data_IF_795346065201
#
_entry.id   IF_795346065201
#
_cell.length_a   1.000
_cell.length_b   1.000
_cell.length_c   1.000
_cell.angle_alpha   90.00
_cell.angle_beta   90.00
_cell.angle_gamma   90.00
#
_symmetry.space_group_name_H-M   'P 1'
#
loop_
_entity.id
_entity.type
_entity.pdbx_description
1 polymer ?
#
# COMPACT_ATOMS: atom_id res chain seq x y z
N UNK A 1 12.42 -16.95 2.34
CA UNK A 1 10.96 -18.36 2.06
C UNK A 1 10.41 -18.60 0.52
N UNK A 2 10.20 -20.06 0.95
CA UNK A 2 10.09 -20.32 -0.75
C UNK A 2 8.14 -19.84 -0.87
N UNK A 3 7.97 -19.63 -2.25
CA UNK A 3 6.33 -19.99 -2.08
C UNK A 3 5.77 -21.05 -2.18
N UNK A 4 4.85 -21.28 -1.13
CA UNK A 4 4.44 -22.57 -0.64
C UNK A 4 3.21 -23.01 -2.04
N UNK A 5 2.90 -24.40 -2.74
CA UNK A 5 1.74 -24.73 -3.67
C UNK A 5 1.09 -23.95 -3.19
N UNK A 6 0.33 -23.76 -1.93
CA UNK A 6 -1.17 -23.06 -2.14
C UNK A 6 -1.20 -21.75 -1.97
N UNK A 7 -0.17 -21.16 -1.91
CA UNK A 7 -0.03 -19.46 -2.10
C UNK A 7 0.42 -19.08 -3.57
N UNK A 8 0.95 -19.81 -4.10
CA UNK A 8 1.18 -20.38 -5.73
C UNK A 8 -0.60 -20.41 -6.68
N UNK A 9 -1.39 -21.53 -6.29
CA UNK A 9 -2.31 -21.75 -6.47
C UNK A 9 -3.44 -20.48 -6.12
N UNK A 10 -3.51 -19.89 -5.28
CA UNK A 10 -4.03 -18.74 -4.78
C UNK A 10 -3.69 -17.57 -5.35
N UNK A 11 -2.56 -17.11 -5.85
CA UNK A 11 -2.10 -15.92 -6.50
C UNK A 11 -2.56 -16.34 -8.24
N UNK A 12 -2.58 -17.63 -8.63
CA UNK A 12 -3.01 -17.74 -9.60
C UNK A 12 -4.60 -17.72 -10.26
N UNK A 13 -5.34 -18.24 -9.09
CA UNK A 13 -6.88 -18.32 -9.28
C UNK A 13 -7.38 -16.63 -8.60
N UNK A 14 -7.16 -16.16 -7.37
CA UNK A 14 -7.26 -14.95 -6.93
C UNK A 14 -6.84 -13.52 -6.88
N UNK A 15 -5.30 -13.96 -7.24
CA UNK A 15 -4.66 -12.49 -7.41
C UNK A 15 -4.09 -12.37 -6.45
N UNK A 16 -4.04 -12.76 -4.78
CA UNK A 16 -3.72 -12.77 -3.82
C UNK A 16 -3.18 -13.90 -2.97
N UNK A 17 -2.47 -13.67 -2.02
CA UNK A 17 -2.28 -14.77 -0.92
C UNK A 17 -1.81 -13.60 0.34
N UNK A 18 -1.35 -14.67 1.52
CA UNK A 18 -2.03 -13.71 2.92
C UNK A 18 -0.76 -14.76 3.69
N UNK A 19 0.25 -13.91 3.85
CA UNK A 19 1.35 -14.77 5.05
C UNK A 19 1.15 -14.27 6.53
N UNK A 20 0.99 -15.17 7.42
CA UNK A 20 0.76 -14.73 8.45
C UNK A 20 2.13 -14.49 9.25
N UNK A 21 1.99 -13.75 10.25
CA UNK A 21 3.32 -13.37 11.09
C UNK A 21 4.27 -13.23 10.27
N UNK A 22 4.24 -12.70 9.21
CA UNK A 22 5.69 -12.62 8.69
C UNK A 22 6.41 -11.52 8.89
N UNK A 23 6.47 -10.14 9.82
CA UNK A 23 7.05 -9.22 10.53
C UNK A 23 6.68 -9.52 12.00
N UNK A 24 7.90 -8.94 12.73
CA UNK A 24 7.59 -9.06 14.60
C UNK A 24 6.91 -7.91 14.77
N UNK A 25 6.63 -7.86 15.65
CA UNK A 25 5.76 -6.77 16.78
C UNK A 25 6.95 -5.49 16.62
N UNK A 26 8.03 -5.75 16.83
CA UNK A 26 9.19 -4.69 17.17
C UNK A 26 9.35 -3.75 15.59
N UNK A 27 9.45 -4.60 14.50
CA UNK A 27 9.35 -4.26 13.25
C UNK A 27 8.25 -3.63 12.76
N UNK A 28 7.11 -3.67 13.12
CA UNK A 28 5.94 -3.19 13.09
C UNK A 28 5.73 -1.55 13.74
N UNK A 29 6.27 -1.76 15.45
CA UNK A 29 6.88 -0.65 16.41
C UNK A 29 7.13 0.73 15.80
N UNK A 30 8.52 -0.34 15.01
CA UNK A 30 9.90 0.75 14.70
C UNK A 30 8.98 1.61 13.33
N UNK A 31 8.23 1.25 12.49
CA UNK A 31 7.61 1.57 11.64
C UNK A 31 6.60 2.81 11.86
N UNK A 32 5.77 2.16 12.61
CA UNK A 32 4.92 3.36 13.25
C UNK A 32 5.66 4.27 13.91
N UNK A 33 6.65 4.10 14.63
CA UNK A 33 6.78 5.55 15.50
C UNK A 33 7.87 5.92 14.04
N UNK A 34 8.25 5.77 13.40
CA UNK A 34 9.18 6.30 12.35
C UNK A 34 8.29 7.33 11.18
N UNK A 35 7.20 6.93 11.02
CA UNK A 35 6.02 6.92 10.33
C UNK A 35 5.09 8.29 11.16
N UNK A 36 5.31 8.71 12.43
CA UNK A 36 5.04 9.48 13.07
C UNK A 36 5.84 10.68 13.15
N UNK A 37 7.28 10.25 13.65
CA UNK A 37 8.19 10.83 13.21
C UNK A 37 8.12 11.98 12.19
N UNK A 38 8.28 10.98 10.87
CA UNK A 38 7.75 12.02 9.57
C UNK A 38 6.88 13.08 9.38
N UNK A 39 5.94 12.28 9.97
CA UNK A 39 4.19 13.36 9.77
C UNK A 39 4.41 14.47 10.41
N UNK A 40 5.17 14.31 11.97
CA UNK A 40 5.59 15.38 12.78
C UNK A 40 6.40 16.57 12.21
N UNK A 41 7.85 16.19 11.58
CA UNK A 41 9.13 16.54 11.01
C UNK A 41 8.20 17.65 10.08
N UNK A 42 6.95 17.57 9.05
CA UNK A 42 6.16 17.70 7.66
C UNK A 42 4.91 18.65 8.83
N UNK A 43 5.08 18.66 10.07
CA UNK A 43 3.25 18.93 10.30
C UNK A 43 2.35 18.71 9.77
N UNK A 44 2.03 17.38 9.60
CA UNK A 44 1.04 16.55 8.87
C UNK A 44 0.58 17.01 7.18
N UNK A 45 1.58 17.77 6.63
CA UNK A 45 1.40 17.62 5.17
C UNK A 45 3.26 18.57 4.37
N UNK A 46 3.47 18.08 3.46
CA UNK A 46 4.13 18.80 2.37
C UNK A 46 5.98 17.25 2.69
N UNK A 47 6.82 18.10 2.85
CA UNK A 47 7.83 16.92 2.92
C UNK A 47 8.67 16.59 4.13
N UNK A 48 9.05 15.80 4.82
CA UNK A 48 9.88 15.48 5.32
C UNK A 48 11.01 14.73 4.86
N UNK A 49 12.38 15.44 4.52
CA UNK A 49 13.65 15.07 3.70
C UNK A 49 13.22 14.54 2.73
N UNK A 50 12.90 13.22 2.03
CA UNK A 50 12.55 12.85 1.04
C UNK A 50 11.09 12.25 1.04
N UNK A 51 10.67 12.45 2.10
CA UNK A 51 8.68 11.15 2.25
C UNK A 51 8.16 12.36 2.18
N UNK A 52 6.90 12.65 1.07
CA UNK A 52 5.84 13.53 1.08
C UNK A 52 4.83 12.81 1.63
N UNK A 53 4.22 13.93 2.61
CA UNK A 53 2.88 13.85 3.42
C UNK A 53 1.76 14.19 3.31
N UNK A 54 1.12 13.63 2.68
CA UNK A 54 -0.21 13.55 2.39
C UNK A 54 -1.50 13.60 3.68
N UNK A 55 -2.07 15.23 3.99
CA UNK A 55 -3.29 15.29 5.17
C UNK A 55 -4.33 14.16 4.42
N UNK A 56 -4.99 13.71 5.25
CA UNK A 56 -6.54 13.34 5.81
C UNK A 56 -7.52 14.55 5.35
N UNK A 57 -8.08 14.72 3.88
CA UNK A 57 -8.39 15.73 4.03
C UNK A 57 -10.43 15.78 4.36
N UNK A 58 -10.90 14.71 4.73
CA UNK A 58 -12.35 14.35 4.79
C UNK A 58 -11.85 15.09 6.98
N UNK A 59 -10.74 14.69 7.27
CA UNK A 59 -10.53 15.18 8.47
C UNK A 59 -10.30 16.25 9.00
N UNK A 60 -9.96 17.49 7.71
CA UNK A 60 -9.27 18.93 8.14
C UNK A 60 -10.12 19.98 8.59
N UNK A 61 -11.21 19.73 8.32
CA UNK A 61 -12.31 20.50 9.11
C UNK A 61 -12.75 19.99 11.02
N UNK A 62 -12.16 18.98 11.52
CA UNK A 62 -12.41 18.43 13.05
C UNK A 62 -10.97 18.70 13.70
N UNK A 63 -10.03 19.16 12.75
CA UNK A 63 -8.78 19.04 13.64
C UNK A 63 -8.49 20.44 14.50
N UNK A 64 -8.62 19.83 16.19
CA UNK A 64 -8.60 20.89 17.21
C UNK A 64 -6.82 21.84 17.40
N UNK A 65 -6.63 22.18 18.25
CA UNK A 65 -5.64 22.63 18.66
C UNK A 65 -4.72 21.55 19.18
N UNK A 66 -5.29 20.60 19.79
CA UNK A 66 -4.83 19.31 20.24
C UNK A 66 -4.32 18.14 19.68
N UNK A 67 -4.63 18.48 18.35
CA UNK A 67 -4.63 17.36 17.17
C UNK A 67 -3.24 17.10 16.80
N UNK A 68 -2.72 16.00 17.16
CA UNK A 68 -1.55 15.46 16.60
C UNK A 68 -1.19 15.70 14.73
N UNK A 69 0.18 15.85 14.59
CA UNK A 69 0.55 16.16 13.28
C UNK A 69 0.08 14.48 12.26
N UNK A 70 0.21 13.89 12.71
CA UNK A 70 -0.25 12.36 12.18
C UNK A 70 -1.61 11.94 12.59
N UNK A 71 -2.10 12.32 13.13
CA UNK A 71 -3.99 11.93 13.64
C UNK A 71 -4.10 12.78 12.18
N UNK A 72 -3.87 13.88 11.34
CA UNK A 72 -4.28 14.88 10.46
C UNK A 72 -3.42 14.17 9.00
N UNK A 73 -2.83 13.00 9.01
CA UNK A 73 -1.87 12.28 7.84
C UNK A 73 -3.11 11.27 7.64
N UNK A 74 -3.06 11.06 5.80
CA UNK A 74 -3.73 9.69 5.42
C UNK A 74 -2.03 9.30 4.89
N UNK A 75 -1.72 9.55 4.28
CA UNK A 75 -0.27 9.00 3.39
C UNK A 75 1.25 9.77 3.76
N UNK A 76 2.17 8.45 3.95
CA UNK A 76 3.46 8.88 3.57
C UNK A 76 4.01 8.53 2.70
N UNK A 77 4.59 9.21 1.53
CA UNK A 77 5.32 8.54 0.25
C UNK A 77 6.92 8.32 0.77
N UNK A 78 7.17 8.00 -0.54
CA UNK A 78 8.67 7.66 -0.64
C UNK A 78 9.51 7.62 0.29
N UNK A 79 9.43 6.36 1.03
CA UNK A 79 9.99 6.38 2.53
C UNK A 79 10.89 5.00 2.57
N UNK A 80 10.79 4.32 1.54
CA UNK A 80 11.83 2.90 1.12
C UNK A 80 13.21 3.15 1.09
N UNK A 81 14.00 4.40 1.04
CA UNK A 81 15.02 5.08 1.28
C UNK A 81 15.48 5.43 2.59
N UNK A 82 14.32 5.24 3.60
CA UNK A 82 14.62 5.47 4.67
C UNK A 82 15.02 4.24 5.68
N UNK A 83 16.01 4.55 6.88
CA UNK A 83 16.77 3.05 7.23
C UNK A 83 15.55 1.70 7.22
N UNK A 84 14.55 2.03 7.93
CA UNK A 84 13.86 1.82 8.73
C UNK A 84 12.80 0.14 7.55
N UNK A 85 12.48 1.75 6.62
CA UNK A 85 11.43 1.36 5.89
C UNK A 85 12.48 0.14 4.35
N UNK A 86 13.59 0.54 4.65
CA UNK A 86 14.79 0.20 3.26
C UNK A 86 14.66 -1.02 3.31
N UNK A 87 15.54 -1.48 4.74
CA UNK A 87 15.31 -2.61 5.52
C UNK A 87 14.29 -3.89 5.41
N UNK A 88 13.16 -3.79 5.36
CA UNK A 88 12.52 -4.23 4.91
C UNK A 88 11.75 -4.27 3.53
N UNK A 89 12.03 -3.03 2.85
CA UNK A 89 11.58 -3.11 1.67
C UNK A 89 12.82 -4.33 0.75
N UNK A 90 14.03 -4.55 1.58
CA UNK A 90 15.36 -5.86 1.02
C UNK A 90 15.19 -6.80 1.47
N UNK A 91 14.02 -6.58 2.39
CA UNK A 91 14.25 -8.22 3.53
C UNK A 91 14.34 -9.82 2.67
N UNK A 92 15.47 -10.35 2.80
CA UNK A 92 15.26 -11.39 2.15
C UNK A 92 14.20 -12.33 1.46
N UNK A 93 13.33 -12.53 2.26
CA UNK A 93 12.23 -13.69 2.44
C UNK A 93 11.36 -12.93 1.44
N UNK A 94 11.03 -11.45 1.70
CA UNK A 94 10.08 -10.51 0.68
C UNK A 94 10.62 -10.65 -0.41
N UNK A 95 11.80 -10.33 -0.96
CA UNK A 95 12.81 -10.40 -2.10
C UNK A 95 12.55 -11.50 -3.17
N UNK A 96 12.58 -12.79 -2.23
CA UNK A 96 12.94 -14.07 -2.88
C UNK A 96 10.98 -14.33 -2.93
N UNK A 97 9.85 -13.86 -3.00
CA UNK A 97 8.39 -13.94 -2.79
C UNK A 97 8.07 -13.09 -3.82
N UNK A 98 8.65 -12.07 -4.06
CA UNK A 98 8.50 -10.88 -5.38
C UNK A 98 9.49 -11.64 -6.65
N UNK A 99 10.59 -11.90 -6.30
CA UNK A 99 11.10 -12.40 -7.16
C UNK A 99 10.89 -13.93 -7.97
N UNK A 100 9.95 -14.66 -7.21
CA UNK A 100 9.07 -15.83 -7.69
C UNK A 100 8.07 -15.44 -8.63
N UNK A 101 7.43 -14.21 -8.71
CA UNK A 101 6.46 -13.71 -9.44
C UNK A 101 6.57 -12.65 -10.39
N UNK A 102 7.58 -12.17 -10.32
CA UNK A 102 8.04 -11.01 -10.98
C UNK A 102 9.29 -11.71 -11.92
N UNK A 103 10.37 -12.39 -11.58
CA UNK A 103 11.09 -12.51 -12.27
C UNK A 103 12.47 -11.96 -11.51
N UNK A 104 14.17 -12.35 -11.72
CA UNK A 104 15.06 -12.44 -10.97
C UNK A 104 15.39 -10.79 -10.49
N UNK A 105 15.33 -9.92 -11.87
CA UNK A 105 15.68 -8.38 -11.43
C UNK A 105 14.40 -7.84 -10.91
N UNK A 106 14.42 -7.17 -9.50
CA UNK A 106 13.39 -6.25 -9.80
C UNK A 106 13.80 -4.90 -8.98
N UNK A 107 12.55 -3.80 -9.06
CA UNK A 107 12.66 -2.67 -8.66
C UNK A 107 11.65 -2.83 -7.64
N UNK A 108 11.46 -1.51 -6.30
CA UNK A 108 11.04 -1.37 -5.54
C UNK A 108 10.66 0.34 -6.25
N UNK A 109 9.50 0.42 -6.59
CA UNK A 109 8.78 1.98 -7.16
C UNK A 109 8.42 3.03 -6.43
N UNK A 110 7.42 2.45 -5.96
CA UNK A 110 6.72 3.11 -4.94
C UNK A 110 6.39 2.64 -3.09
N UNK A 111 6.79 3.50 -2.31
CA UNK A 111 6.27 3.07 -0.89
C UNK A 111 5.46 4.43 -0.38
N UNK A 112 4.45 3.72 0.73
CA UNK A 112 3.56 4.46 1.72
C UNK A 112 3.18 3.89 2.43
N UNK A 113 3.68 4.73 3.59
CA UNK A 113 2.72 4.67 5.02
C UNK A 113 0.96 5.28 4.76
N UNK A 114 -0.06 3.78 5.46
CA UNK A 114 -1.04 4.52 5.63
C UNK A 114 -1.23 5.40 6.73
N UNK A 115 -1.73 5.91 7.34
CA UNK A 115 -2.15 6.31 8.58
C UNK A 115 -3.67 6.32 8.21
N UNK A 116 -4.68 5.29 8.62
CA UNK A 116 -6.33 5.16 8.87
C UNK A 116 -6.66 5.87 9.91
N UNK A 117 -6.61 6.99 10.53
CA UNK A 117 -7.21 7.42 11.91
C UNK A 117 -8.71 7.38 12.17
N UNK A 118 -8.80 7.30 13.17
CA UNK A 118 -10.50 6.87 13.40
C UNK A 118 -11.36 7.91 12.99
N UNK A 119 -12.50 8.14 11.82
CA UNK A 119 -13.20 8.73 11.13
C UNK A 119 -12.71 8.97 9.79
N UNK A 120 -11.38 8.43 9.25
CA UNK A 120 -10.88 8.40 8.09
C UNK A 120 -11.46 7.63 6.92
N UNK A 121 -11.88 8.08 6.15
CA UNK A 121 -12.29 7.86 5.00
C UNK A 121 -11.42 6.62 4.17
N UNK A 122 -12.45 5.27 4.11
CA UNK A 122 -11.21 4.63 2.51
C UNK A 122 -11.55 4.50 1.83
N UNK A 123 -10.57 4.58 0.80
CA UNK A 123 -10.35 4.31 -0.46
C UNK A 123 -11.25 3.35 -0.95
N UNK A 124 -12.19 4.38 -2.51
CA UNK A 124 -13.21 3.69 -3.22
C UNK A 124 -12.40 2.47 -4.03
N UNK A 125 -13.19 1.25 -4.36
CA UNK A 125 -12.98 0.07 -5.42
C UNK A 125 -11.77 0.61 -6.60
N UNK A 126 -10.90 0.46 -6.34
CA UNK A 126 -10.00 0.70 -7.82
C UNK A 126 -8.74 -0.71 -7.60
N UNK A 127 -7.57 -0.73 -8.84
CA UNK A 127 -7.46 -1.49 -9.46
C UNK A 127 -6.24 -0.34 -9.11
N UNK A 128 -4.47 -0.80 -8.74
CA UNK A 128 -3.22 -0.28 -8.84
C UNK A 128 -2.82 0.19 -10.09
N UNK A 129 -3.01 -1.02 -11.18
CA UNK A 129 -2.65 -0.65 -12.22
C UNK A 129 -2.92 0.64 -13.10
N UNK A 130 -3.93 1.20 -12.12
CA UNK A 130 -4.87 2.44 -12.70
C UNK A 130 -3.60 3.36 -12.82
N UNK A 131 -2.81 3.50 -11.37
CA UNK A 131 -1.85 4.44 -11.40
C UNK A 131 -0.63 3.68 -11.91
N UNK A 132 -0.10 2.75 -12.68
CA UNK A 132 1.12 2.60 -13.15
C UNK A 132 0.60 2.46 -14.36
N UNK A 133 0.92 3.44 -15.64
CA UNK A 133 0.90 3.11 -16.98
C UNK A 133 2.02 2.55 -17.22
N UNK A 134 2.73 1.32 -16.87
CA UNK A 134 4.02 0.94 -17.45
C UNK A 134 4.16 -0.03 -18.82
N UNK A 135 4.88 -0.33 -18.97
CA UNK A 135 5.17 -1.49 -20.30
C UNK A 135 5.31 -2.64 -19.86
N UNK A 136 5.24 -2.86 -18.53
CA UNK A 136 5.12 -4.55 -18.15
C UNK A 136 4.85 -4.48 -17.27
N UNK A 137 3.79 -6.02 -17.06
CA UNK A 137 3.05 -6.02 -15.85
C UNK A 137 3.20 -7.91 -15.45
N UNK A 138 2.91 -7.91 -14.56
CA UNK A 138 2.16 -7.27 -13.51
C UNK A 138 3.18 -6.49 -12.40
N UNK A 139 2.41 -5.68 -11.77
CA UNK A 139 2.94 -5.13 -10.52
C UNK A 139 2.84 -5.31 -9.06
N UNK A 140 3.10 -5.84 -8.32
CA UNK A 140 3.22 -6.39 -7.02
C UNK A 140 2.80 -5.69 -5.80
N UNK A 141 1.66 -5.33 -5.46
CA UNK A 141 0.92 -4.51 -3.93
C UNK A 141 1.53 -5.58 -3.03
N UNK A 142 2.67 -4.83 -1.72
CA UNK A 142 2.90 -5.72 -0.64
C UNK A 142 2.37 -4.81 0.40
N UNK A 143 1.50 -5.06 1.10
CA UNK A 143 0.65 -4.56 2.06
C UNK A 143 1.21 -5.29 4.04
N UNK A 144 2.06 -4.49 4.45
CA UNK A 144 2.43 -5.43 5.81
C UNK A 144 1.24 -4.54 6.43
N UNK A 145 0.18 -5.51 7.25
CA UNK A 145 -0.49 -4.70 8.47
C UNK A 145 0.48 -4.09 9.60
N UNK A 146 0.59 -3.23 10.22
CA UNK A 146 1.93 -2.58 11.19
C UNK A 146 0.81 -2.59 12.47
N UNK A 147 -0.74 -2.59 12.15
CA UNK A 147 -1.21 -2.62 13.66
C UNK A 147 -2.16 -3.90 12.57
N UNK A 148 -3.51 -4.47 13.50
CA UNK A 148 -4.42 -5.37 13.19
C UNK A 148 -5.33 -4.68 12.23
N UNK A 149 -5.95 -5.42 11.36
CA UNK A 149 -6.96 -4.49 10.30
C UNK A 149 -8.01 -5.05 10.37
N UNK A 150 -9.47 -4.92 11.02
CA UNK A 150 -10.33 -5.53 11.15
C UNK A 150 -11.40 -4.53 10.38
N UNK A 151 -12.92 -5.52 10.58
CA UNK A 151 -14.59 -5.07 9.54
C UNK A 151 -14.26 -3.37 10.24
N UNK A 152 -14.25 -2.94 10.99
CA UNK A 152 -14.52 -2.07 11.86
C UNK A 152 -13.29 -0.73 12.10
N UNK A 153 -12.23 -1.12 11.41
CA UNK A 153 -11.22 -0.15 11.27
C UNK A 153 -10.79 0.15 10.32
N UNK A 154 -11.29 -0.93 9.20
CA UNK A 154 -11.57 -0.45 7.49
C UNK A 154 -10.23 -1.44 6.73
N UNK A 155 -10.00 -2.56 7.32
CA UNK A 155 -9.75 -3.47 6.67
C UNK A 155 -9.62 -3.63 5.22
N UNK A 156 -9.05 -3.90 4.22
CA UNK A 156 -9.30 -4.32 3.02
C UNK A 156 -10.26 -4.96 2.50
N UNK A 157 -11.01 -5.28 1.45
CA UNK A 157 -11.75 -5.80 0.67
C UNK A 157 -11.59 -6.41 -0.70
N UNK A 158 -11.39 -7.31 -1.12
CA UNK A 158 -10.73 -7.65 -2.44
C UNK A 158 -12.07 -8.29 -3.01
N UNK A 159 -11.77 -8.46 -4.65
CA UNK A 159 -12.82 -9.54 -5.67
C UNK A 159 -12.23 -10.30 -6.18
N UNK A 160 -11.86 -11.48 -5.43
CA UNK A 160 -10.56 -12.82 -5.75
C UNK A 160 -11.27 -12.99 -7.32
N UNK A 161 -9.95 -12.83 -7.93
CA UNK A 161 -10.34 -13.62 -9.37
C UNK A 161 -10.10 -12.31 -10.33
N UNK A 162 -10.21 -11.03 -9.90
CA UNK A 162 -10.22 -9.89 -10.59
C UNK A 162 -9.27 -9.74 -11.14
N UNK A 163 -8.31 -9.78 -11.25
CA UNK A 163 -6.61 -9.59 -11.14
C UNK A 163 -7.26 -9.80 -13.03
N UNK A 164 -8.14 -11.20 -13.28
CA UNK A 164 -7.44 -12.18 -14.66
C UNK A 164 -8.57 -11.18 -15.91
N UNK A 165 -9.06 -9.98 -14.80
CA UNK A 165 -10.12 -9.09 -15.87
C UNK A 165 -8.72 -7.83 -15.68
N UNK A 166 -9.03 -7.04 -17.70
CA UNK A 166 -8.15 -5.47 -17.71
C UNK A 166 -8.42 -4.57 -16.88
N UNK A 167 -7.62 -3.58 -16.69
CA UNK A 167 -7.64 -2.32 -16.13
C UNK A 167 -9.05 -1.74 -16.22
N UNK A 168 -10.35 -1.71 -15.73
CA UNK A 168 -12.09 -0.96 -16.05
C UNK A 168 -11.24 0.59 -15.68
N UNK A 169 -12.44 1.07 -16.06
CA UNK A 169 -12.44 2.49 -16.57
C UNK A 169 -12.42 3.26 -15.12
N UNK A 170 -11.77 3.89 -14.66
CA UNK A 170 -11.67 4.68 -12.98
C UNK A 170 -12.43 6.31 -13.44
N UNK A 171 -12.69 6.60 -11.97
CA UNK A 171 -13.60 8.10 -11.77
C UNK A 171 -12.93 8.57 -10.88
N UNK A 172 -12.83 9.63 -10.76
CA UNK A 172 -12.31 10.66 -9.63
C UNK A 172 -13.07 9.92 -8.32
N UNK A 173 -13.12 9.94 -7.15
CA UNK A 173 -14.21 9.80 -5.93
C UNK A 173 -14.52 11.21 -6.10
N UNK A 174 -15.90 10.99 -6.32
CA UNK A 174 -17.06 11.92 -6.09
C UNK A 174 -17.37 12.65 -4.84
N UNK A 175 -16.62 11.86 -3.53
CA UNK A 175 -16.65 12.79 -1.98
C UNK A 175 -16.02 13.89 -2.31
N UNK A 176 -17.02 15.35 -1.53
CA UNK A 176 -16.61 16.45 -1.41
C UNK A 176 -15.32 16.52 0.26
N UNK A 177 -14.18 16.07 -0.51
CA UNK A 177 -13.10 16.06 0.30
C UNK A 177 -12.10 14.71 0.20
N UNK A 178 -12.50 14.06 -0.81
CA UNK A 178 -11.99 12.74 -1.07
C UNK A 178 -10.47 12.91 -1.33
N UNK A 179 -9.55 12.63 -0.68
CA UNK A 179 -8.09 12.53 -0.02
C UNK A 179 -7.65 12.69 -2.03
N UNK A 180 -6.86 13.33 -2.61
CA UNK A 180 -6.05 13.45 -3.52
C UNK A 180 -5.83 12.26 -4.16
N UNK A 181 -6.45 11.85 -5.73
CA UNK A 181 -5.41 10.78 -6.38
C UNK A 181 -6.78 9.65 -5.95
N UNK A 182 -7.63 9.57 -5.32
CA UNK A 182 -8.47 8.44 -5.02
C UNK A 182 -9.22 8.89 -6.28
N UNK A 183 -9.39 7.48 -7.07
CA UNK A 183 -10.34 6.67 -7.76
C UNK A 183 -11.39 6.31 -7.33
N UNK A 184 -12.37 5.87 -8.43
CA UNK A 184 -13.65 4.71 -7.98
C UNK A 184 -13.80 3.85 -9.50
N UNK A 185 -14.03 2.70 -9.66
CA UNK A 185 -14.70 1.64 -10.52
C UNK A 185 -16.22 2.07 -9.95
N UNK A 186 -16.73 2.21 -11.37
CA UNK A 186 -18.36 2.04 -10.71
C UNK A 186 -19.42 1.65 -11.67
N UNK A 187 -18.40 0.51 -12.53
CA UNK A 187 -19.25 0.20 -13.72
C UNK A 187 -18.63 -1.41 -13.41
N UNK A 188 -18.95 -2.24 -12.04
CA UNK A 188 -18.02 -3.50 -12.13
C UNK A 188 -19.08 -3.94 -11.19
N UNK A 189 -19.53 -5.42 -10.99
CA UNK A 189 -20.09 -6.26 -9.73
C UNK A 189 -19.06 -6.91 -8.85
N UNK A 190 -18.99 -5.64 -7.91
CA UNK A 190 -18.27 -6.36 -6.57
C UNK A 190 -18.81 -7.08 -5.58
N UNK A 191 -20.48 -8.02 -6.06
CA UNK A 191 -21.10 -8.80 -4.73
C UNK A 191 -20.46 -10.48 -4.35
N UNK A 192 -18.91 -10.19 -5.20
CA UNK A 192 -17.80 -11.07 -4.83
C UNK A 192 -17.08 -10.70 -3.67
N UNK A 193 -16.84 -9.45 -3.29
CA UNK A 193 -16.42 -9.08 -2.13
C UNK A 193 -15.78 -10.06 -0.72
N UNK A 194 -14.50 -9.96 -0.71
CA UNK A 194 -14.56 -10.83 0.68
C UNK A 194 -13.37 -9.62 1.20
N UNK A 195 -13.63 -9.53 2.62
CA UNK A 195 -12.57 -8.79 3.55
C UNK A 195 -10.98 -9.63 4.19
N UNK A 196 -9.91 -8.87 4.44
CA UNK A 196 -8.85 -9.28 4.31
C UNK A 196 -8.64 -8.93 5.73
N UNK A 197 -8.93 -9.72 6.71
CA UNK A 197 -9.07 -9.72 8.19
C UNK A 197 -7.59 -9.91 8.61
N UNK A 198 -6.21 -8.51 9.15
CA UNK A 198 -5.14 -9.39 9.27
C UNK A 198 -5.05 -8.83 10.62
N UNK A 199 -4.03 -9.77 11.47
CA UNK A 199 -3.20 -9.19 12.52
C UNK A 199 -2.04 -8.53 12.72
N UNK A 200 -1.17 -7.67 13.34
CA UNK A 200 -0.25 -7.00 13.06
C UNK A 200 1.26 -8.06 12.64
N UNK A 201 1.63 -7.58 11.78
CA UNK A 201 3.02 -8.04 11.35
C UNK A 201 2.65 -9.30 9.97
N UNK A 202 1.13 -9.31 9.77
CA UNK A 202 0.81 -10.35 8.04
C UNK A 202 0.69 -9.32 7.18
N UNK A 203 1.21 -10.12 6.37
CA UNK A 203 1.82 -9.70 4.96
C UNK A 203 0.80 -10.28 3.52
N UNK A 204 -0.08 -9.19 3.27
CA UNK A 204 -0.82 -10.10 1.89
C UNK A 204 0.46 -8.97 0.35
N UNK A 205 0.29 -9.99 -0.61
CA UNK A 205 0.94 -9.64 -1.67
C UNK A 205 -0.60 -9.57 -2.91
N UNK A 206 -0.52 -9.02 -3.93
CA UNK A 206 -1.33 -9.11 -4.12
C UNK A 206 -1.12 -8.33 -5.83
N UNK A 207 -1.99 -8.75 -6.83
CA UNK A 207 -1.47 -8.20 -8.36
C UNK A 207 -1.70 -6.91 -8.44
N UNK A 208 -1.40 -6.07 -9.70
CA UNK A 208 -1.82 -4.70 -9.87
C UNK A 208 -3.31 -4.40 -10.48
N UNK A 209 -3.71 -5.74 -11.17
CA UNK A 209 -5.30 -5.42 -11.84
C UNK A 209 -5.98 -5.87 -10.35
N UNK A 210 -5.57 -6.68 -9.30
CA UNK A 210 -6.86 -7.11 -8.01
C UNK A 210 -7.62 -5.83 -7.92
N UNK A 211 -9.04 -5.59 -8.00
CA UNK A 211 -9.99 -4.81 -7.86
C UNK A 211 -10.30 -5.17 -5.78
N UNK A 212 -9.32 -3.85 -4.92
CA UNK A 212 -9.69 -3.68 -3.90
C UNK A 212 -10.23 -2.47 -3.53
N UNK A 213 -10.54 -2.33 -2.07
CA UNK A 213 -11.02 -1.00 -1.75
C UNK A 213 -10.44 -1.00 -0.52
N UNK A 214 -10.25 -0.08 0.66
CA UNK A 214 -10.56 -0.18 2.19
C UNK A 214 -12.27 0.63 2.02
N UNK A 215 -12.66 0.18 3.35
CA UNK A 215 -13.78 1.10 4.61
C UNK A 215 -13.64 2.06 5.21
N UNK A 216 -13.98 2.69 5.91
CA UNK A 216 -13.86 4.10 6.59
C UNK A 216 -13.66 3.18 7.73
N UNK A 217 -12.34 3.98 8.83
CA UNK A 217 -12.57 3.80 9.85
C UNK A 217 -13.40 4.31 11.14
N UNK A 218 -14.37 3.36 11.51
CA UNK A 218 -15.49 3.77 12.55
C UNK A 218 -15.10 2.88 13.95
N UNK A 219 -13.96 2.69 13.95
CA UNK A 219 -13.33 2.54 15.41
C UNK A 219 -12.74 3.86 16.24
N UNK A 220 -11.78 3.35 17.21
CA UNK A 220 -11.44 4.46 17.71
C UNK A 220 -9.99 4.21 18.08
N UNK A 221 -9.52 3.03 16.99
CA UNK A 221 -8.00 3.13 16.90
C UNK A 221 -7.84 3.43 15.47
N UNK A 222 -5.89 3.22 15.02
CA UNK A 222 -5.73 3.70 14.09
C UNK A 222 -5.44 2.42 13.58
N UNK A 223 -5.75 2.24 12.31
CA UNK A 223 -5.07 1.42 11.21
C UNK A 223 -4.23 1.77 10.32
N UNK A 224 -2.80 1.32 10.83
CA UNK A 224 -1.71 1.52 9.99
C UNK A 224 -1.29 0.44 8.81
N UNK A 225 -0.72 0.63 7.98
CA UNK A 225 -0.10 0.00 7.06
C UNK A 225 1.28 0.56 6.62
N UNK A 226 2.29 -0.27 6.05
CA UNK A 226 3.12 -0.07 5.02
C UNK A 226 2.66 -0.96 3.66
N UNK A 227 2.85 -0.06 2.66
CA UNK A 227 2.69 -0.45 1.85
C UNK A 227 4.14 -0.20 0.22
N UNK A 228 4.26 -1.46 -0.31
CA UNK A 228 5.35 -1.40 -1.21
C UNK A 228 4.62 -1.78 -2.61
N UNK A 229 5.32 -1.07 -3.97
CA UNK A 229 5.14 -2.00 -5.03
C UNK A 229 6.24 -2.00 -5.41
N UNK A 230 6.43 -3.39 -6.68
CA UNK A 230 7.35 -3.68 -6.81
C UNK A 230 7.04 -3.49 -8.78
N UNK A 231 8.20 -3.87 -9.24
CA UNK A 231 7.80 -4.54 -10.98
C UNK A 231 9.19 -4.89 -11.28
N UNK A 232 9.18 -5.52 -11.98
CA UNK A 232 10.27 -5.89 -12.90
C UNK A 232 11.26 -5.44 -13.05
N UNK A 233 12.65 -5.16 -13.19
CA UNK A 233 13.89 -4.03 -13.77
C UNK A 233 13.77 -3.88 -14.70
N UNK A 234 13.99 -2.70 -15.63
CA UNK A 234 13.73 -2.39 -16.78
C UNK A 234 12.34 -2.09 -17.15
N UNK A 235 11.19 -2.03 -16.11
CA UNK A 235 10.29 -1.19 -16.77
C UNK A 235 9.72 -0.04 -16.86
N UNK A 236 9.27 0.45 -17.81
CA UNK A 236 9.21 1.92 -18.34
C UNK A 236 7.85 2.41 -17.93
N UNK A 237 8.19 3.57 -17.06
CA UNK A 237 7.11 4.23 -16.82
C UNK A 237 6.28 5.25 -18.31
N UNK A 238 5.47 4.97 -18.97
CA UNK A 238 4.68 5.39 -20.04
C UNK A 238 3.54 6.48 -19.65
N UNK A 239 4.01 6.95 -18.59
CA UNK A 239 3.00 8.39 -18.22
C UNK A 239 3.80 9.73 -19.16
N UNK A 240 3.09 10.56 -19.52
CA UNK A 240 3.57 11.84 -20.03
C UNK A 240 4.35 12.93 -18.90
N UNK A 241 3.97 12.38 -17.55
CA UNK A 241 4.41 13.11 -16.38
C UNK A 241 4.60 11.72 -15.79
N UNK A 242 5.85 11.02 -14.86
CA UNK A 242 5.60 10.25 -14.07
C UNK A 242 5.19 10.63 -12.63
N UNK A 243 4.58 10.40 -12.15
CA UNK A 243 3.90 10.59 -10.80
C UNK A 243 5.02 10.65 -9.48
N UNK A 244 4.98 12.44 -9.88
CA UNK A 244 6.26 12.44 -8.56
C UNK A 244 6.58 11.76 -6.73
N UNK A 245 5.52 10.57 -6.88
CA UNK A 245 5.09 9.78 -5.52
C UNK A 245 6.27 8.24 -5.99
N UNK A 246 6.69 8.38 -7.17
CA UNK A 246 7.49 7.00 -7.55
C UNK A 246 9.08 7.39 -7.35
N UNK A 247 9.42 6.37 -6.94
CA UNK A 247 11.20 6.28 -6.96
C UNK A 247 11.57 5.09 -6.78
N UNK A 248 12.21 4.80 -7.83
CA UNK A 248 12.63 3.44 -8.35
C UNK A 248 13.84 3.23 -7.59
N UNK A 249 13.87 1.99 -7.47
CA UNK A 249 15.18 1.07 -6.62
C UNK A 249 15.48 -0.13 -6.44
N UNK A 250 16.63 -0.55 -6.88
CA UNK A 250 16.61 -2.19 -6.97
C UNK A 250 16.38 -2.63 -5.30
N UNK A 251 16.04 -3.85 -5.75
CA UNK A 251 16.35 -4.43 -4.69
C UNK A 251 16.72 -6.11 -5.00
N UNK A 252 17.20 -6.71 -3.64
CA UNK A 252 17.95 -7.67 -3.84
C UNK A 252 19.32 -8.17 -4.52
N UNK A 253 20.13 -7.47 -4.48
CA UNK A 253 21.09 -6.93 -4.72
C UNK A 253 22.04 -7.11 -3.69
N UNK A 254 23.03 -8.19 -3.87
CA UNK A 254 23.84 -8.32 -2.48
C UNK A 254 24.97 -6.99 -3.26
N UNK A 255 25.12 -6.42 -2.11
CA UNK A 255 25.98 -4.96 -1.86
C UNK A 255 27.77 -5.74 -2.32
N UNK A 256 27.71 -5.34 -3.79
CA UNK A 256 29.14 -5.93 -4.03
C UNK A 256 30.05 -4.72 -2.99
N UNK A 257 30.60 -5.70 -2.28
CA UNK A 257 31.51 -4.87 -1.47
C UNK A 257 32.85 -4.68 -1.69
#
# INVERSE_FOLDING_TARGET
MLLSASDSAAWDRDGFFLLREFSSSETCEAMLQRAIDLAREADGRGVAGAAIVHPERNLAGSAGPETQAEERVSKVFKIHRDSVFHEFANHPDLVALVQHLLGIDIDCFLSQFIFKNPGAWGQPWHQDGFYFPFDREPQIGVWLAVTEATLTNGCLHVVPGSHLEPVHKHLPDRRLNANQGYVEILDHDMSGEIPVIMAAGDLLLFHSHLMHRSKDNNSNQIRAAMVYHYAERGTTDMAESPAVINDWMPVGEKSVQ
#
